data_IF_016582400424
#
_entry.id   IF_016582400424
#
_cell.length_a   1.000
_cell.length_b   1.000
_cell.length_c   1.000
_cell.angle_alpha   90.00
_cell.angle_beta   90.00
_cell.angle_gamma   90.00
#
_symmetry.space_group_name_H-M   'P 1'
#
loop_
_entity.id
_entity.type
_entity.pdbx_description
1 polymer ?
#
# COMPACT_ATOMS: atom_id res chain seq x y z
N UNK A 1 3.58 5.44 0.32
CA UNK A 1 2.28 5.76 -0.58
C UNK A 1 1.39 4.72 -0.39
N UNK A 2 0.20 5.00 -0.43
CA UNK A 2 -0.84 4.38 -0.49
C UNK A 2 -2.12 4.39 -1.99
N UNK A 3 -2.51 3.47 -2.51
CA UNK A 3 -4.04 4.12 -3.05
C UNK A 3 -4.99 3.69 -2.70
N UNK A 4 -5.66 4.39 -1.81
CA UNK A 4 -6.74 4.09 -1.18
C UNK A 4 -5.94 3.66 0.50
N UNK A 5 -6.50 2.13 0.61
CA UNK A 5 -6.26 1.31 1.85
C UNK A 5 -4.89 0.67 0.95
N UNK A 6 -4.66 0.08 -0.28
CA UNK A 6 -3.18 -0.58 -0.50
C UNK A 6 -1.85 0.20 -0.70
N UNK A 7 -0.80 -0.32 0.26
CA UNK A 7 0.17 -0.20 -0.13
C UNK A 7 1.11 -0.32 -1.54
N UNK A 8 1.81 0.79 -1.64
CA UNK A 8 2.31 0.59 -3.12
C UNK A 8 4.00 1.16 -3.14
N UNK A 9 4.02 1.51 -2.48
CA UNK A 9 5.92 2.07 -2.43
C UNK A 9 5.57 2.77 -0.85
N UNK A 10 7.48 2.52 -0.56
CA UNK A 10 7.56 3.08 0.85
C UNK A 10 8.71 4.37 0.19
N UNK A 11 9.03 5.56 0.39
CA UNK A 11 10.11 6.16 0.65
C UNK A 11 11.06 6.82 1.99
N UNK A 12 12.38 6.75 2.55
CA UNK A 12 12.96 6.80 3.06
C UNK A 12 13.71 7.84 3.23
N UNK A 13 13.53 8.70 4.31
CA UNK A 13 14.82 9.71 4.54
C UNK A 13 15.34 10.33 5.56
N UNK A 14 16.62 10.00 5.26
CA UNK A 14 18.18 10.11 6.06
C UNK A 14 18.69 11.35 5.78
N UNK A 15 18.84 12.55 6.64
CA UNK A 15 19.90 13.88 6.20
C UNK A 15 19.03 13.95 5.09
N UNK A 16 19.88 14.42 4.38
CA UNK A 16 20.25 14.63 2.46
C UNK A 16 19.39 13.77 1.56
N UNK A 17 19.61 12.07 2.36
CA UNK A 17 19.36 11.05 1.40
C UNK A 17 17.98 10.56 1.06
N UNK A 18 17.62 10.68 0.02
CA UNK A 18 16.38 9.88 -0.37
C UNK A 18 16.13 8.78 -0.94
N UNK A 19 15.59 7.45 -0.51
CA UNK A 19 15.37 6.08 -1.26
C UNK A 19 14.09 6.07 -1.08
N UNK A 20 13.50 5.27 -2.69
CA UNK A 20 11.98 4.89 -2.89
C UNK A 20 12.22 3.60 -3.34
N UNK A 21 11.33 2.60 -2.70
CA UNK A 21 10.83 0.99 -3.63
C UNK A 21 9.58 0.66 -2.77
N UNK A 22 9.27 0.09 -4.26
CA UNK A 22 8.18 -0.46 -4.41
C UNK A 22 7.82 -1.60 -3.39
N UNK A 23 6.55 -2.10 -3.14
CA UNK A 23 5.98 -3.63 -2.66
C UNK A 23 5.88 -4.40 -3.99
N UNK A 24 5.64 -5.74 -3.66
CA UNK A 24 5.23 -6.78 -4.64
C UNK A 24 4.48 -5.87 -5.74
N UNK A 25 4.83 -6.53 -7.10
CA UNK A 25 3.73 -5.77 -8.24
C UNK A 25 2.17 -6.11 -8.03
N UNK A 26 2.17 -7.45 -7.19
CA UNK A 26 0.66 -8.02 -6.92
C UNK A 26 -0.36 -6.45 -6.21
N UNK A 27 0.71 -5.97 -5.39
CA UNK A 27 -0.21 -4.67 -4.94
C UNK A 27 -0.58 -3.58 -6.14
N UNK A 28 -0.08 -3.44 -6.60
CA UNK A 28 -0.07 -2.41 -8.45
C UNK A 28 -1.46 -3.19 -9.20
N UNK A 29 -1.09 -4.27 -8.99
CA UNK A 29 -2.75 -5.05 -9.57
C UNK A 29 -3.43 -5.27 -9.05
N UNK A 30 -3.70 -5.06 -7.80
CA UNK A 30 -4.70 -5.30 -6.59
C UNK A 30 -5.40 -3.74 -6.85
N UNK A 31 -4.65 -2.63 -6.84
CA UNK A 31 -5.11 -1.24 -7.06
C UNK A 31 -5.88 -1.29 -8.69
N UNK A 32 -5.66 -1.63 -10.07
CA UNK A 32 -5.92 -1.58 -10.87
C UNK A 32 -7.53 -2.57 -10.94
N UNK A 33 -7.13 -3.94 -9.85
CA UNK A 33 -8.37 -4.56 -10.17
C UNK A 33 -9.63 -4.03 -9.05
N UNK A 34 -9.02 -3.12 -8.10
CA UNK A 34 -9.94 -2.52 -6.70
C UNK A 34 -10.85 -1.39 -7.72
N UNK A 35 -10.32 -1.01 -8.29
CA UNK A 35 -10.87 0.21 -9.16
C UNK A 35 -11.47 0.33 -10.20
N UNK A 36 -11.30 -1.06 -10.79
CA UNK A 36 -12.55 -1.64 -11.44
C UNK A 36 -13.98 -2.35 -10.69
N UNK A 37 -13.78 -2.35 -9.45
CA UNK A 37 -14.67 -3.25 -8.75
C UNK A 37 -15.67 -2.27 -7.82
N UNK A 38 -14.93 -1.05 -7.41
CA UNK A 38 -15.33 0.33 -7.05
C UNK A 38 -15.58 1.19 -7.91
N UNK A 39 -15.94 1.26 -9.07
CA UNK A 39 -15.99 2.09 -9.90
C UNK A 39 -14.95 3.34 -10.42
N UNK A 40 -13.81 3.40 -9.31
CA UNK A 40 -13.21 4.55 -9.74
C UNK A 40 -11.97 4.46 -11.25
N UNK A 41 -12.10 3.31 -11.55
CA UNK A 41 -11.17 2.97 -12.49
C UNK A 41 -11.78 3.92 -13.85
N UNK A 42 -10.84 4.88 -14.25
CA UNK A 42 -10.57 5.92 -15.45
C UNK A 42 -11.00 7.27 -14.99
N UNK A 43 -11.72 7.24 -13.81
CA UNK A 43 -12.02 8.52 -13.41
C UNK A 43 -11.05 9.08 -12.43
N UNK A 44 -11.23 10.63 -12.41
CA UNK A 44 -10.26 11.49 -11.30
C UNK A 44 -10.45 10.63 -9.69
N UNK A 45 -11.45 10.02 -9.03
CA UNK A 45 -11.24 9.47 -8.12
C UNK A 45 -9.73 8.39 -8.15
N UNK A 46 -9.94 7.81 -9.57
CA UNK A 46 -8.58 7.20 -8.77
C UNK A 46 -7.07 7.80 -8.63
N UNK A 47 -7.44 8.98 -9.49
CA UNK A 47 -5.84 10.09 -9.47
C UNK A 47 -5.82 10.80 -7.84
N UNK A 48 -7.09 10.84 -7.50
CA UNK A 48 -7.06 11.74 -6.08
C UNK A 48 -6.69 10.94 -4.97
N UNK A 49 -6.92 9.31 -5.44
CA UNK A 49 -7.06 8.56 -4.23
C UNK A 49 -5.46 7.95 -3.67
N UNK A 50 -4.35 8.63 -4.29
CA UNK A 50 -2.83 8.48 -3.94
C UNK A 50 -2.57 9.17 -3.06
N UNK A 51 -1.89 8.69 -1.49
CA UNK A 51 -2.00 9.52 -1.11
C UNK A 51 -0.31 9.04 -0.52
N UNK A 52 0.65 9.97 0.11
CA UNK A 52 1.72 9.80 1.04
C UNK A 52 1.20 10.15 2.64
N UNK A 53 1.62 9.00 3.17
CA UNK A 53 1.28 8.63 4.84
C UNK A 53 2.71 8.33 5.29
N UNK A 54 2.94 9.63 6.45
CA UNK A 54 4.01 9.39 7.38
C UNK A 54 4.14 8.53 8.31
N UNK A 55 4.54 7.51 8.35
CA UNK A 55 5.16 6.49 9.12
C UNK A 55 5.79 6.90 10.29
N UNK A 56 6.11 6.43 11.46
CA UNK A 56 6.86 6.59 12.50
C UNK A 56 8.35 5.90 12.20
N UNK A 57 9.09 7.22 13.00
CA UNK A 57 10.47 7.00 12.63
C UNK A 57 11.41 5.63 12.95
N UNK A 58 12.13 4.88 11.88
CA UNK A 58 12.56 3.77 12.22
C UNK A 58 14.37 4.64 12.94
N UNK A 59 14.77 3.64 13.88
CA UNK A 59 16.26 3.44 14.43
C UNK A 59 17.51 2.72 13.75
N UNK A 60 17.19 3.23 12.06
CA UNK A 60 17.95 2.18 11.03
C UNK A 60 18.80 2.84 10.42
N UNK A 61 19.95 2.26 9.63
CA UNK A 61 20.77 2.99 8.96
C UNK A 61 19.88 3.09 7.45
N UNK A 62 20.12 4.03 6.30
CA UNK A 62 19.44 4.00 5.22
C UNK A 62 20.15 3.18 4.36
N UNK A 63 20.00 1.85 4.01
CA UNK A 63 20.70 1.01 3.44
C UNK A 63 20.09 -0.14 2.60
N UNK A 64 20.59 -0.22 1.49
CA UNK A 64 19.71 -1.50 0.65
C UNK A 64 18.86 -2.89 1.60
N UNK A 65 19.75 -3.35 2.54
CA UNK A 65 19.30 -4.06 2.90
C UNK A 65 17.89 -4.01 4.02
N UNK A 66 17.83 -2.67 4.95
CA UNK A 66 17.34 -2.03 5.43
C UNK A 66 15.97 -1.68 4.20
N UNK A 67 16.02 -1.43 3.31
CA UNK A 67 14.87 -0.81 2.53
C UNK A 67 14.59 -2.61 1.74
N UNK A 68 15.61 -3.84 1.96
CA UNK A 68 14.65 -5.10 1.49
C UNK A 68 13.61 -5.74 2.54
N UNK A 69 14.61 -5.54 3.52
CA UNK A 69 13.73 -5.85 4.93
C UNK A 69 12.51 -5.37 5.01
N UNK A 70 12.54 -3.96 5.20
CA UNK A 70 11.35 -3.12 5.34
C UNK A 70 10.00 -3.70 4.03
N UNK A 71 10.15 -3.47 2.74
CA UNK A 71 9.83 -4.05 1.74
C UNK A 71 9.02 -5.58 1.88
N UNK A 72 10.03 -6.46 1.98
CA UNK A 72 9.65 -7.84 2.43
C UNK A 72 8.65 -8.10 3.70
N UNK A 73 8.43 -7.05 4.75
CA UNK A 73 7.69 -7.28 5.61
C UNK A 73 6.49 -6.97 5.15
N UNK A 74 6.35 -6.90 3.94
CA UNK A 74 4.76 -6.79 3.18
C UNK A 74 4.46 -7.62 2.38
N UNK A 75 3.65 -8.53 2.79
CA UNK A 75 3.52 -10.20 2.50
C UNK A 75 1.82 -9.68 1.88
N UNK A 76 1.35 -9.61 0.60
CA UNK A 76 0.90 -9.96 -0.26
C UNK A 76 -0.06 -11.17 -0.13
N UNK A 77 -1.33 -10.99 0.72
CA UNK A 77 -1.94 -12.18 0.93
C UNK A 77 -2.51 -12.71 -0.24
N UNK A 78 -2.90 -13.96 -0.19
CA UNK A 78 -3.16 -15.17 -1.03
C UNK A 78 -4.78 -14.82 -2.21
N UNK A 79 -5.71 -14.23 -0.71
CA UNK A 79 -7.02 -13.84 -1.18
C UNK A 79 -7.51 -12.29 -1.04
N UNK A 80 -6.43 -11.97 -0.80
CA UNK A 80 -6.65 -10.18 -0.70
C UNK A 80 -7.50 -9.29 -1.68
N UNK A 81 -7.64 -9.98 -2.71
CA UNK A 81 -8.86 -9.37 -3.54
C UNK A 81 -10.13 -9.68 -2.83
N UNK A 82 -10.19 -11.13 -2.62
CA UNK A 82 -11.65 -11.52 -2.62
C UNK A 82 -11.70 -10.83 -1.22
N UNK A 83 -11.08 -10.66 0.21
CA UNK A 83 -11.04 -9.96 1.06
C UNK A 83 -11.66 -8.48 0.51
N UNK A 84 -10.78 -8.01 0.21
CA UNK A 84 -11.20 -6.67 -0.02
C UNK A 84 -12.66 -5.96 -0.52
N UNK A 85 -13.00 -7.04 -1.74
CA UNK A 85 -14.14 -6.97 -3.04
C UNK A 85 -15.38 -7.35 -2.24
N UNK A 86 -15.11 -8.06 -1.13
CA UNK A 86 -16.39 -8.63 0.02
C UNK A 86 -16.41 -6.83 0.72
N UNK A 87 -15.50 -6.24 0.86
CA UNK A 87 -15.72 -5.05 2.02
C UNK A 87 -16.25 -4.19 1.19
N UNK A 88 -16.19 -4.50 -0.27
CA UNK A 88 -16.79 -3.27 -0.84
C UNK A 88 -18.28 -3.34 -1.17
N UNK A 89 -18.53 -5.31 -1.33
CA UNK A 89 -20.08 -5.38 -1.71
C UNK A 89 -20.65 -4.89 -0.49
N UNK A 90 -20.09 -5.07 0.82
CA UNK A 90 -20.79 -5.44 1.97
C UNK A 90 -20.82 -3.73 2.61
N UNK A 91 -20.10 -2.46 2.05
CA UNK A 91 -19.89 -1.25 2.25
C UNK A 91 -19.55 -0.93 3.40
N UNK A 92 -18.50 -1.70 3.98
CA UNK A 92 -17.52 -2.00 4.88
C UNK A 92 -16.39 -1.44 4.93
N UNK A 93 -15.49 -1.45 3.29
CA UNK A 93 -14.38 -0.79 3.07
C UNK A 93 -14.04 0.72 3.95
N UNK A 94 -13.18 0.30 4.51
CA UNK A 94 -12.12 1.60 4.93
C UNK A 94 -11.33 2.13 3.82
N UNK A 95 -11.61 2.99 3.03
CA UNK A 95 -10.59 3.39 2.34
C UNK A 95 -9.62 4.21 2.56
N UNK A 96 -9.16 3.89 3.43
CA UNK A 96 -8.35 4.76 4.11
C UNK A 96 -6.70 4.24 4.19
N UNK A 97 -5.74 5.35 3.85
CA UNK A 97 -4.16 4.14 3.80
C UNK A 97 -3.81 3.76 5.44
N UNK A 98 -3.43 2.76 5.81
CA UNK A 98 -3.27 1.90 6.54
C UNK A 98 -4.51 0.95 7.44
N UNK A 99 -5.43 1.41 6.57
CA UNK A 99 -6.58 0.44 7.60
C UNK A 99 -6.55 -1.16 7.33
N UNK A 100 -5.97 -1.59 6.45
CA UNK A 100 -5.63 -3.15 6.17
C UNK A 100 -4.36 -3.00 6.30
N UNK A 101 -3.31 -2.65 7.00
CA UNK A 101 -1.75 -3.01 7.23
C UNK A 101 -1.97 -4.08 7.92
N UNK A 102 -3.10 -4.41 8.96
CA UNK A 102 -2.69 -5.78 9.88
C UNK A 102 -3.28 -7.14 8.49
N UNK A 103 -3.44 -6.91 7.46
CA UNK A 103 -3.55 -7.70 6.59
C UNK A 103 -2.03 -8.12 5.26
N UNK A 104 -1.31 -7.03 5.43
CA UNK A 104 -0.27 -7.27 4.87
C UNK A 104 1.01 -7.23 5.37
N UNK A 105 1.63 -6.83 6.55
CA UNK A 105 2.24 -6.58 7.24
C UNK A 105 2.55 -7.90 8.27
N UNK A 106 3.55 -8.59 8.36
CA UNK A 106 4.06 -9.66 9.16
C UNK A 106 4.64 -8.46 10.35
N UNK A 107 3.79 -9.36 11.44
CA UNK A 107 3.85 -8.85 13.06
C UNK A 107 5.50 -9.61 13.37
#
# INVERSE_FOLDING_TARGET
MYWKEIPVQVEFTQNKLKKTAQFDEKFQIAVDSIAMKDGSYGSDAYLDSWQWVTKSPVDSNLDDKFIQDYVSSYVYPNDFIKKLSKEIKSGNRKGTPGSIDDWVVEK
#
